data_IF_968264672632
#
_entry.id   IF_968264672632
#
_cell.length_a   1.000
_cell.length_b   1.000
_cell.length_c   1.000
_cell.angle_alpha   90.00
_cell.angle_beta   90.00
_cell.angle_gamma   90.00
#
_symmetry.space_group_name_H-M   'P 1'
#
loop_
_entity.id
_entity.type
_entity.pdbx_description
1 polymer ?
#
# COMPACT_ATOMS: atom_id res chain seq x y z
N UNK A 1 11.74 -1.98 15.34
CA UNK A 1 12.17 -1.37 14.08
C UNK A 1 11.84 -0.43 13.13
N UNK A 2 11.22 0.10 12.69
CA UNK A 2 10.39 1.22 11.68
C UNK A 2 10.88 2.68 13.00
N UNK A 3 10.30 2.54 14.44
CA UNK A 3 9.78 3.19 15.14
C UNK A 3 11.41 3.83 15.34
N UNK A 4 12.11 2.78 15.49
CA UNK A 4 13.87 2.83 15.88
C UNK A 4 14.40 3.84 15.16
N UNK A 5 13.83 3.58 13.77
CA UNK A 5 14.87 4.32 12.32
C UNK A 5 14.23 5.58 12.96
N UNK A 6 12.98 5.74 12.95
CA UNK A 6 12.73 7.60 13.07
C UNK A 6 13.10 8.10 14.31
N UNK A 7 13.42 7.45 15.37
CA UNK A 7 14.07 7.84 16.54
C UNK A 7 15.18 8.38 16.44
N UNK A 8 16.01 7.69 15.73
CA UNK A 8 17.35 8.00 15.18
C UNK A 8 17.71 8.44 14.15
N UNK A 9 16.78 9.12 13.38
CA UNK A 9 16.99 9.54 11.85
C UNK A 9 15.98 10.97 12.05
N UNK A 10 15.51 11.28 13.25
CA UNK A 10 15.04 12.92 13.48
C UNK A 10 16.08 12.91 14.71
N UNK A 11 17.57 12.38 14.78
CA UNK A 11 18.66 13.13 15.76
C UNK A 11 19.41 13.38 15.23
N UNK A 12 19.34 13.21 13.98
CA UNK A 12 20.42 14.31 12.39
C UNK A 12 20.64 15.52 12.69
N UNK A 13 19.76 16.41 12.82
CA UNK A 13 19.83 17.76 13.00
C UNK A 13 18.80 18.17 14.45
N UNK A 14 18.50 19.49 14.16
CA UNK A 14 17.55 20.23 15.82
C UNK A 14 16.69 20.16 14.98
N UNK A 15 15.78 19.70 13.89
CA UNK A 15 14.34 19.62 13.68
C UNK A 15 13.94 18.25 13.75
N UNK A 16 12.37 17.92 13.95
CA UNK A 16 12.40 16.62 14.56
C UNK A 16 11.64 15.55 13.13
N UNK A 17 11.88 15.96 12.08
CA UNK A 17 12.08 15.47 10.78
C UNK A 17 12.74 13.96 10.26
N UNK A 18 12.77 13.45 9.49
CA UNK A 18 13.92 12.32 9.44
C UNK A 18 14.62 13.06 7.89
N UNK A 19 16.07 13.18 8.05
CA UNK A 19 16.98 13.50 7.75
C UNK A 19 17.38 12.59 6.56
N UNK A 20 16.84 11.40 6.36
CA UNK A 20 16.76 10.52 5.26
C UNK A 20 16.47 9.96 4.13
N UNK A 21 15.98 9.91 3.48
CA UNK A 21 15.30 8.86 2.25
C UNK A 21 15.20 7.61 2.89
N UNK A 22 14.08 7.19 3.47
CA UNK A 22 14.09 5.86 4.01
C UNK A 22 13.39 4.36 2.75
N UNK A 23 13.76 3.54 3.20
CA UNK A 23 13.28 1.93 2.37
C UNK A 23 13.88 0.64 3.19
N UNK A 24 12.93 -0.23 2.36
CA UNK A 24 13.27 -1.06 3.33
C UNK A 24 13.58 -2.43 2.31
N UNK A 25 14.89 -2.87 2.21
CA UNK A 25 14.90 -4.41 1.36
C UNK A 25 14.58 -5.67 2.59
N UNK A 26 13.30 -6.09 2.01
CA UNK A 26 13.08 -7.68 2.66
C UNK A 26 12.58 -8.42 1.82
N UNK A 27 13.31 -9.41 1.49
CA UNK A 27 12.31 -10.81 1.20
C UNK A 27 12.35 -12.00 2.26
N UNK A 28 11.94 -13.09 1.63
CA UNK A 28 11.42 -14.37 2.44
C UNK A 28 12.43 -15.35 2.56
N UNK A 29 13.54 -14.73 1.49
CA UNK A 29 14.75 -16.31 1.25
C UNK A 29 16.01 -15.44 0.72
N UNK A 30 16.66 -15.91 0.82
CA UNK A 30 18.23 -14.95 0.12
C UNK A 30 18.11 -14.98 -1.26
N UNK A 31 17.52 -15.97 -1.75
CA UNK A 31 17.61 -16.15 -3.61
C UNK A 31 16.51 -15.11 -3.95
N UNK A 32 15.46 -14.68 -3.14
CA UNK A 32 14.41 -13.47 -3.83
C UNK A 32 14.74 -12.54 -3.02
N UNK A 33 15.58 -12.06 -2.06
CA UNK A 33 16.42 -10.97 -2.02
C UNK A 33 17.59 -10.97 -2.48
N UNK A 34 18.31 -11.61 -3.13
CA UNK A 34 18.74 -11.35 -4.34
C UNK A 34 18.57 -10.54 -5.68
N UNK A 35 17.40 -11.51 -6.21
CA UNK A 35 16.58 -11.26 -6.84
C UNK A 35 15.89 -9.86 -6.64
N UNK A 36 15.45 -8.96 -5.80
CA UNK A 36 15.00 -7.91 -5.38
C UNK A 36 16.23 -6.69 -5.46
N UNK A 37 17.65 -7.01 -5.21
CA UNK A 37 18.48 -6.33 -5.44
C UNK A 37 18.79 -6.07 -7.08
N UNK A 38 18.69 -7.56 -7.47
CA UNK A 38 19.14 -7.04 -9.23
C UNK A 38 18.17 -6.52 -10.05
N UNK A 39 16.95 -6.38 -9.61
CA UNK A 39 15.72 -5.49 -10.25
C UNK A 39 15.36 -4.03 -9.56
N UNK A 40 16.00 -4.05 -8.81
CA UNK A 40 16.28 -2.67 -8.33
C UNK A 40 17.33 -2.10 -8.87
N UNK A 41 18.66 -2.70 -9.04
CA UNK A 41 19.82 -2.48 -9.64
C UNK A 41 19.40 -2.44 -11.59
N UNK A 42 18.64 -2.91 -12.03
CA UNK A 42 18.18 -3.23 -13.55
C UNK A 42 16.89 -1.83 -13.93
N UNK A 43 16.57 -1.55 -12.42
CA UNK A 43 15.03 -0.44 -12.62
C UNK A 43 15.29 0.49 -13.46
N UNK A 44 14.84 1.24 -14.95
CA UNK A 44 14.64 2.52 -15.41
C UNK A 44 13.32 3.04 -14.92
N UNK A 45 13.14 3.82 -14.82
CA UNK A 45 11.60 5.04 -14.20
C UNK A 45 11.12 4.73 -15.50
N UNK A 46 10.09 4.75 -15.49
CA UNK A 46 8.93 4.35 -16.44
C UNK A 46 8.18 5.65 -17.36
N UNK A 47 8.77 6.13 -18.54
CA UNK A 47 8.71 6.90 -19.17
C UNK A 47 6.43 6.90 -19.25
N UNK A 48 5.95 7.63 -19.15
CA UNK A 48 4.35 7.68 -19.22
C UNK A 48 3.43 6.97 -20.13
N UNK A 49 4.34 6.66 -21.27
CA UNK A 49 3.24 5.54 -22.29
C UNK A 49 3.86 4.58 -21.93
N UNK A 50 4.75 4.33 -20.79
CA UNK A 50 4.82 2.63 -20.91
C UNK A 50 4.37 2.31 -19.21
N UNK A 51 3.11 3.41 -18.91
CA UNK A 51 2.88 2.72 -17.58
C UNK A 51 1.31 2.60 -17.63
N UNK A 52 1.29 1.28 -16.99
CA UNK A 52 -0.44 0.91 -17.35
C UNK A 52 -0.81 0.19 -15.90
N UNK A 53 -1.50 1.65 -15.22
CA UNK A 53 -2.12 1.59 -13.80
C UNK A 53 -3.30 0.70 -14.03
N UNK A 54 -3.53 -0.25 -12.68
CA UNK A 54 -4.12 -0.94 -12.44
C UNK A 54 -4.66 -0.39 -10.88
N UNK A 55 -6.03 -0.33 -11.36
CA UNK A 55 -7.01 -0.24 -9.70
C UNK A 55 -7.94 -1.53 -9.14
N UNK A 56 -7.18 -1.39 -7.62
CA UNK A 56 -8.16 -2.50 -6.91
C UNK A 56 -9.34 -1.92 -5.93
N UNK A 57 -9.71 -2.04 -5.70
CA UNK A 57 -11.16 -1.24 -4.83
C UNK A 57 -12.29 -1.82 -4.42
N UNK A 58 -11.64 -2.65 -2.84
CA UNK A 58 -13.03 -3.36 -2.11
C UNK A 58 -14.15 -1.92 -1.64
N UNK A 59 -15.34 -2.79 -1.81
CA UNK A 59 -16.49 -2.27 -1.44
C UNK A 59 -16.89 -3.12 -0.26
N UNK A 60 -16.87 -2.79 1.22
CA UNK A 60 -16.94 -3.79 2.45
C UNK A 60 -18.31 -3.44 2.70
N UNK A 61 -19.37 -2.84 2.00
CA UNK A 61 -20.92 -3.24 2.40
C UNK A 61 -21.68 -1.60 1.42
N UNK A 62 -22.95 -2.00 1.17
CA UNK A 62 -23.91 -1.24 0.13
C UNK A 62 -23.44 0.13 0.08
N UNK A 63 -23.39 0.62 1.70
CA UNK A 63 -23.19 2.02 1.84
C UNK A 63 -21.96 2.98 2.12
N UNK A 64 -20.54 1.67 2.03
CA UNK A 64 -19.01 1.81 1.59
C UNK A 64 -18.69 2.09 0.64
N UNK A 65 -19.06 2.87 -0.41
CA UNK A 65 -18.75 3.43 -1.83
C UNK A 65 -17.55 4.33 -1.82
N UNK A 66 -17.02 4.90 -1.31
CA UNK A 66 -15.99 5.87 -1.04
C UNK A 66 -14.76 5.16 -2.04
N UNK A 67 -14.67 3.46 -2.19
CA UNK A 67 -13.41 3.02 -2.57
C UNK A 67 -13.88 3.24 -4.43
N UNK A 68 -15.19 3.12 -4.53
CA UNK A 68 -15.37 3.71 -5.82
C UNK A 68 -15.25 5.08 -6.43
N UNK A 69 -15.49 5.85 -5.80
CA UNK A 69 -14.89 7.24 -5.90
C UNK A 69 -13.43 7.54 -6.10
N UNK A 70 -12.43 6.57 -5.24
CA UNK A 70 -10.83 6.62 -5.27
C UNK A 70 -10.89 6.04 -6.97
N UNK A 71 -11.36 4.95 -7.30
CA UNK A 71 -10.88 4.76 -8.82
C UNK A 71 -11.40 5.48 -9.28
N UNK A 72 -12.46 6.08 -9.70
CA UNK A 72 -12.70 7.28 -10.61
C UNK A 72 -11.89 8.34 -10.29
N UNK A 73 -10.79 8.29 -8.94
CA UNK A 73 -9.87 10.07 -8.93
C UNK A 73 -8.63 9.20 -9.52
N UNK A 74 -8.41 7.82 -9.72
CA UNK A 74 -7.23 7.39 -10.62
C UNK A 74 -7.63 7.81 -11.77
N UNK A 75 -8.70 6.91 -12.59
CA UNK A 75 -8.94 6.65 -14.09
C UNK A 75 -8.72 8.47 -13.95
N UNK A 76 -9.46 9.55 -13.36
CA UNK A 76 -9.02 10.84 -13.74
C UNK A 76 -7.75 11.30 -13.85
N UNK A 77 -6.88 10.88 -12.75
CA UNK A 77 -5.65 11.27 -12.90
C UNK A 77 -4.78 10.99 -14.07
N UNK A 78 -4.71 9.62 -14.11
CA UNK A 78 -3.61 9.07 -15.37
C UNK A 78 -4.24 9.54 -16.60
N UNK A 79 -6.07 9.67 -17.00
CA UNK A 79 -6.51 9.80 -18.66
C UNK A 79 -6.05 11.65 -19.02
N UNK A 80 -5.41 12.55 -17.75
CA UNK A 80 -5.29 13.76 -18.02
C UNK A 80 -3.52 13.21 -19.09
N UNK A 81 -3.24 12.59 -18.95
CA UNK A 81 -1.77 11.72 -20.04
C UNK A 81 -2.08 10.72 -20.93
N UNK A 82 -3.95 10.85 -21.24
CA UNK A 82 -4.02 9.69 -22.05
C UNK A 82 -3.41 8.07 -21.12
N UNK A 83 -3.84 7.82 -20.08
CA UNK A 83 -3.51 6.78 -19.70
C UNK A 83 -4.45 5.69 -19.48
N UNK A 84 -4.76 4.80 -19.67
CA UNK A 84 -6.14 4.19 -19.54
C UNK A 84 -5.56 3.68 -17.85
N UNK A 85 -6.86 3.53 -16.96
CA UNK A 85 -6.66 3.14 -16.28
C UNK A 85 -7.89 1.92 -15.31
N UNK A 86 -7.54 0.56 -15.77
CA UNK A 86 -8.78 -0.81 -15.87
C UNK A 86 -9.03 -0.39 -14.33
N UNK A 87 -9.94 -1.09 -13.91
CA UNK A 87 -10.69 -1.50 -12.37
C UNK A 87 -11.13 -2.18 -12.16
N UNK A 88 -10.42 -3.31 -11.24
CA UNK A 88 -11.07 -4.11 -10.11
C UNK A 88 -12.00 -3.80 -9.45
N UNK A 89 -13.22 -3.81 -9.23
CA UNK A 89 -13.82 -3.42 -7.49
C UNK A 89 -14.35 -5.15 -7.24
N UNK A 90 -13.86 -5.10 -6.08
CA UNK A 90 -13.98 -6.49 -5.15
C UNK A 90 -14.86 -5.71 -3.95
N UNK A 91 -16.29 -6.59 -4.24
CA UNK A 91 -17.59 -6.40 -3.10
C UNK A 91 -17.33 -7.79 -1.90
N UNK A 92 -17.68 -7.31 -0.95
CA UNK A 92 -17.57 -8.48 -0.07
C UNK A 92 -18.82 -8.67 -0.07
N UNK A 93 -19.08 -10.32 0.59
CA UNK A 93 -20.25 -10.27 0.50
C UNK A 93 -21.35 -10.09 1.36
N UNK A 94 -21.06 -8.99 2.01
CA UNK A 94 -22.02 -7.57 2.84
C UNK A 94 -22.45 -6.66 1.73
N UNK A 95 -21.70 -6.62 0.62
CA UNK A 95 -21.97 -5.59 -0.59
C UNK A 95 -22.83 -5.97 -1.46
N UNK A 96 -23.51 -7.07 -1.43
CA UNK A 96 -24.66 -7.47 -2.46
C UNK A 96 -25.31 -6.58 -3.23
N UNK A 97 -25.69 -5.60 -2.56
CA UNK A 97 -26.80 -4.78 -2.96
C UNK A 97 -26.36 -3.37 -3.31
N UNK A 98 -24.96 -3.29 -3.25
CA UNK A 98 -23.80 -1.86 -3.69
C UNK A 98 -24.34 -1.78 -4.90
N UNK A 99 -24.07 -0.61 -5.18
CA UNK A 99 -23.87 0.12 -6.92
C UNK A 99 -22.48 -0.34 -7.42
N UNK A 100 -22.63 -0.69 -8.70
CA UNK A 100 -21.60 -1.17 -9.40
C UNK A 100 -21.20 -0.63 -10.71
N UNK A 101 -19.83 -0.16 -10.58
CA UNK A 101 -19.55 0.42 -12.27
C UNK A 101 -19.77 -0.45 -13.18
N UNK A 102 -19.59 0.47 -14.18
CA UNK A 102 -20.01 0.45 -15.66
C UNK A 102 -19.10 0.99 -16.39
N UNK A 103 -18.82 0.22 -17.69
CA UNK A 103 -17.41 0.73 -18.63
C UNK A 103 -16.68 -0.22 -19.04
N UNK A 104 -15.39 0.03 -20.13
CA UNK A 104 -14.80 -0.58 -20.65
C UNK A 104 -13.47 -0.54 -19.10
N UNK A 105 -12.88 -2.26 -19.38
CA UNK A 105 -11.91 -2.76 -18.13
C UNK A 105 -12.55 -2.70 -16.81
N UNK A 106 -13.36 -2.67 -16.91
CA UNK A 106 -14.20 -2.98 -15.30
C UNK A 106 -14.50 -4.20 -15.06
N UNK A 107 -13.97 -4.85 -13.53
CA UNK A 107 -14.50 -6.15 -13.56
C UNK A 107 -15.19 -5.65 -11.74
N UNK A 108 -16.52 -6.08 -12.11
CA UNK A 108 -17.16 -6.48 -10.61
C UNK A 108 -16.86 -7.71 -9.97
N UNK A 109 -15.95 -7.69 -8.82
CA UNK A 109 -15.70 -9.57 -8.59
C UNK A 109 -16.82 -9.48 -7.03
N UNK A 110 -17.38 -10.58 -6.84
CA UNK A 110 -18.29 -10.57 -5.55
C UNK A 110 -17.64 -11.81 -4.85
N UNK A 111 -17.00 -11.64 -3.38
CA UNK A 111 -16.75 -12.47 -2.45
C UNK A 111 -18.00 -12.82 -1.96
N UNK A 112 -17.83 -14.43 -1.47
CA UNK A 112 -18.91 -15.11 -1.20
C UNK A 112 -18.83 -15.59 0.06
N UNK A 113 -19.59 -16.18 0.98
CA UNK A 113 -18.92 -16.50 2.30
C UNK A 113 -18.28 -17.78 2.42
N UNK A 114 -17.75 -18.62 1.26
CA UNK A 114 -16.92 -19.48 0.76
C UNK A 114 -15.40 -18.95 0.80
N UNK A 115 -15.53 -17.99 -0.27
CA UNK A 115 -14.25 -17.39 -0.68
C UNK A 115 -14.79 -15.57 -0.25
N UNK A 116 -14.01 -15.93 1.16
CA UNK A 116 -14.06 -14.24 1.68
C UNK A 116 -13.56 -13.41 0.77
N UNK A 117 -12.60 -13.62 0.61
CA UNK A 117 -12.02 -12.79 -0.01
C UNK A 117 -11.19 -13.31 -1.90
N UNK A 118 -10.71 -12.71 -2.80
CA UNK A 118 -11.40 -12.97 -4.33
C UNK A 118 -9.55 -13.55 -4.25
N UNK A 119 -9.35 -15.36 -4.69
CA UNK A 119 -8.53 -16.13 -5.08
C UNK A 119 -8.33 -15.76 -6.88
N UNK A 120 -8.82 -15.56 -7.73
CA UNK A 120 -8.95 -15.74 -8.68
C UNK A 120 -9.65 -14.47 -9.35
N UNK A 121 -9.20 -13.94 -10.79
CA UNK A 121 -9.72 -13.06 -11.54
C UNK A 121 -10.14 -13.31 -12.98
N UNK A 122 -11.04 -13.01 -13.65
CA UNK A 122 -11.50 -13.37 -14.45
C UNK A 122 -10.66 -13.00 -15.84
N UNK A 123 -10.76 -13.65 -16.89
CA UNK A 123 -9.27 -13.62 -17.87
C UNK A 123 -8.82 -12.34 -17.98
N UNK A 124 -9.74 -11.30 -18.39
CA UNK A 124 -9.55 -9.81 -18.49
C UNK A 124 -8.75 -9.01 -17.49
N UNK A 125 -9.57 -9.30 -16.55
CA UNK A 125 -9.08 -8.98 -15.18
C UNK A 125 -7.56 -9.11 -14.65
N UNK A 126 -7.28 -10.70 -15.09
CA UNK A 126 -6.19 -11.47 -14.70
C UNK A 126 -4.94 -10.89 -15.59
N UNK A 127 -5.49 -10.91 -16.90
CA UNK A 127 -4.57 -9.72 -18.25
C UNK A 127 -4.41 -8.53 -17.49
N UNK A 128 -4.92 -8.01 -17.45
CA UNK A 128 -4.95 -6.63 -16.94
C UNK A 128 -3.84 -6.47 -15.96
N UNK A 129 -3.96 -7.30 -14.23
CA UNK A 129 -3.10 -7.24 -13.54
C UNK A 129 -1.80 -8.03 -13.70
N UNK A 130 -1.79 -8.70 -14.52
CA UNK A 130 -0.31 -9.11 -15.37
C UNK A 130 0.56 -8.36 -15.92
N UNK A 131 -0.36 -7.48 -16.76
CA UNK A 131 0.67 -6.34 -17.28
C UNK A 131 0.10 -4.67 -17.07
N UNK A 132 0.09 -5.02 -16.22
CA UNK A 132 0.08 -3.89 -14.80
C UNK A 132 1.79 -3.39 -14.60
N UNK A 133 1.95 -2.27 -14.51
CA UNK A 133 3.40 -1.53 -14.04
C UNK A 133 3.31 -1.18 -13.14
N UNK A 134 1.86 -0.16 -12.63
CA UNK A 134 1.73 0.18 -11.03
C UNK A 134 0.49 -0.62 -10.45
N UNK A 135 0.37 -1.24 -9.93
CA UNK A 135 -1.23 -1.46 -9.04
C UNK A 135 -1.70 -0.38 -7.73
N UNK A 136 -2.70 0.58 -8.31
CA UNK A 136 -3.27 0.95 -6.89
C UNK A 136 -4.52 0.53 -6.16
N UNK A 137 -4.33 -0.36 -4.92
CA UNK A 137 -4.78 -0.78 -3.90
C UNK A 137 -5.69 0.26 -3.19
N UNK A 138 -7.28 0.07 -2.72
CA UNK A 138 -7.78 1.30 -1.72
C UNK A 138 -8.97 0.02 -1.25
N UNK A 139 -9.08 0.26 0.19
CA UNK A 139 -9.77 -0.60 0.55
C UNK A 139 -9.62 -0.97 2.04
N UNK A 140 -9.79 -2.42 2.96
CA UNK A 140 -9.91 -2.74 4.24
C UNK A 140 -8.45 -3.95 4.20
N UNK A 141 -8.13 -4.28 4.50
CA UNK A 141 -6.96 -5.32 5.10
C UNK A 141 -6.67 -5.85 6.13
N UNK A 142 -6.54 -7.26 6.15
CA UNK A 142 -6.04 -7.77 7.45
C UNK A 142 -4.86 -8.86 7.22
N UNK A 143 -3.77 -8.77 7.61
CA UNK A 143 -2.71 -9.90 7.71
C UNK A 143 -3.21 -11.59 6.66
N UNK A 144 -2.26 -11.22 5.28
CA UNK A 144 -2.49 -11.86 4.28
C UNK A 144 -3.75 -11.27 3.33
N UNK A 145 -4.32 -10.40 3.51
CA UNK A 145 -5.06 -9.89 2.43
C UNK A 145 -5.37 -8.19 2.50
N UNK A 146 -5.50 -7.98 0.84
CA UNK A 146 -5.23 -6.41 0.65
C UNK A 146 -6.42 -6.07 -0.31
N UNK A 147 -7.44 -5.04 0.00
CA UNK A 147 -8.61 -4.34 -0.49
C UNK A 147 -9.38 -5.23 -0.74
N UNK A 148 -9.63 -6.87 -0.40
CA UNK A 148 -10.68 -8.33 -0.93
C UNK A 148 -9.71 -9.49 -1.81
N UNK A 149 -8.69 -8.68 -2.05
CA UNK A 149 -7.88 -9.92 -2.74
C UNK A 149 -6.75 -10.77 -1.89
N UNK A 150 -6.80 -11.76 -2.07
CA UNK A 150 -6.38 -12.73 -0.84
C UNK A 150 -5.06 -12.42 -1.28
N UNK A 151 -3.69 -13.08 -0.57
CA UNK A 151 -2.23 -13.32 -0.80
C UNK A 151 -2.13 -14.63 -1.80
N UNK A 152 -3.02 -15.42 -1.88
CA UNK A 152 -2.95 -16.50 -2.70
C UNK A 152 -3.58 -15.84 -4.05
N UNK A 153 -4.66 -14.76 -4.38
CA UNK A 153 -4.56 -14.23 -5.28
C UNK A 153 -3.87 -13.29 -6.80
N UNK A 154 -2.81 -13.04 -5.32
CA UNK A 154 -1.50 -12.41 -5.96
C UNK A 154 -0.89 -13.22 -7.25
N UNK A 155 -0.62 -12.51 -8.20
CA UNK A 155 0.17 -13.54 -9.65
C UNK A 155 1.49 -13.65 -9.58
N UNK A 156 1.85 -15.07 -9.64
CA UNK A 156 2.49 -15.55 -9.20
C UNK A 156 3.75 -14.75 -9.69
N UNK A 157 3.97 -13.98 -11.25
CA UNK A 157 4.56 -13.65 -11.48
C UNK A 157 4.49 -11.54 -11.62
N UNK A 158 5.08 -10.81 -10.18
CA UNK A 158 5.14 -9.60 -10.55
C UNK A 158 6.19 -8.66 -10.87
N UNK A 159 6.78 -8.88 -12.06
CA UNK A 159 8.09 -8.94 -12.06
C UNK A 159 7.99 -7.08 -12.54
N UNK A 160 8.96 -6.06 -12.12
CA UNK A 160 8.49 -4.62 -12.16
C UNK A 160 7.97 -3.95 -12.00
N UNK A 161 6.61 -4.74 -11.36
CA UNK A 161 5.64 -3.97 -10.55
C UNK A 161 6.05 -3.14 -9.32
N UNK A 162 5.01 -2.13 -9.71
CA UNK A 162 5.11 -0.89 -8.13
C UNK A 162 3.87 -1.18 -7.67
N UNK A 163 3.64 -1.41 -6.22
CA UNK A 163 1.99 -1.50 -5.66
C UNK A 163 2.15 -0.63 -4.41
N UNK A 164 1.23 -0.13 -4.69
CA UNK A 164 0.64 1.11 -3.65
C UNK A 164 -0.43 0.13 -2.70
N UNK A 165 -0.73 0.20 -1.52
CA UNK A 165 -1.52 -0.48 -0.60
C UNK A 165 -1.87 0.20 -0.25
N UNK A 166 -3.69 1.14 0.14
CA UNK A 166 -4.00 1.44 1.15
C UNK A 166 -5.05 0.97 2.16
N UNK A 167 -4.20 0.05 2.19
CA UNK A 167 -5.11 -1.24 3.43
C UNK A 167 -4.44 -0.63 4.43
N UNK A 168 -5.22 -1.52 5.03
CA UNK A 168 -4.55 -1.54 6.60
C UNK A 168 -3.91 -3.26 6.75
N UNK A 169 -2.62 -3.56 7.34
CA UNK A 169 -1.80 -4.95 7.73
C UNK A 169 -1.11 -5.24 6.52
N UNK A 170 -1.51 -4.40 5.14
CA UNK A 170 -0.61 -5.41 4.19
C UNK A 170 0.86 -5.72 3.82
N UNK A 171 1.51 -4.57 4.81
CA UNK A 171 3.33 -5.03 5.34
C UNK A 171 3.00 -5.25 7.16
N UNK A 172 1.68 -5.77 7.09
CA UNK A 172 2.34 -6.48 8.94
C UNK A 172 3.48 -7.14 9.15
N UNK A 173 4.07 -7.28 10.17
CA UNK A 173 5.14 -7.85 10.73
C UNK A 173 4.60 -9.43 11.33
N UNK A 174 5.27 -10.23 11.44
CA UNK A 174 5.01 -11.36 12.03
C UNK A 174 5.12 -11.14 13.45
N UNK A 175 5.88 -10.14 14.08
CA UNK A 175 5.57 -9.76 15.82
C UNK A 175 5.99 -8.52 15.71
N UNK A 176 5.11 -7.51 16.86
CA UNK A 176 4.75 -6.04 17.52
C UNK A 176 4.69 -5.93 18.19
N UNK A 177 5.41 -4.81 18.61
CA UNK A 177 5.18 -4.46 20.26
C UNK A 177 4.16 -3.28 20.60
N UNK A 178 3.29 -3.25 19.79
CA UNK A 178 1.83 -2.66 20.13
C UNK A 178 0.84 -3.99 20.23
N UNK A 179 -0.19 -3.34 20.76
CA UNK A 179 -1.05 -4.76 21.34
C UNK A 179 -2.02 -5.12 20.40
N UNK A 180 -1.86 -6.59 20.49
CA UNK A 180 -2.86 -7.32 19.21
C UNK A 180 -4.52 -6.67 19.08
N UNK A 181 -4.54 -6.98 17.83
CA UNK A 181 -5.91 -6.31 17.03
C UNK A 181 -6.33 -7.42 16.86
N UNK A 182 -7.70 -7.85 17.26
CA UNK A 182 -8.66 -9.00 17.18
C UNK A 182 -9.53 -8.82 16.08
N UNK A 183 -9.89 -8.04 15.89
CA UNK A 183 -10.70 -7.06 14.58
C UNK A 183 -10.62 -5.80 13.97
N UNK A 184 -10.04 -6.25 12.23
CA UNK A 184 -10.19 -4.94 11.46
C UNK A 184 -11.19 -3.98 11.25
N UNK A 185 -10.61 -2.49 11.16
CA UNK A 185 -12.08 -1.92 10.27
C UNK A 185 -12.58 -2.74 9.19
N UNK A 186 -13.91 -2.75 9.11
CA UNK A 186 -14.77 -3.62 8.12
C UNK A 186 -15.00 -5.07 9.12
N UNK A 187 -15.22 -5.20 10.12
CA UNK A 187 -15.01 -6.06 10.93
C UNK A 187 -14.55 -7.85 10.45
N UNK A 188 -13.48 -7.52 10.13
CA UNK A 188 -12.47 -8.96 9.38
C UNK A 188 -11.91 -8.97 10.63
N UNK A 189 -12.11 -10.10 11.24
CA UNK A 189 -11.04 -11.09 12.06
C UNK A 189 -9.21 -11.26 11.92
N UNK A 190 -8.47 -10.97 12.51
CA UNK A 190 -7.10 -10.69 12.13
C UNK A 190 -6.73 -11.60 12.66
N UNK A 191 -6.19 -12.84 11.71
CA UNK A 191 -5.62 -13.83 11.95
C UNK A 191 -4.13 -13.69 11.83
N UNK A 192 -3.34 -14.61 12.28
CA UNK A 192 -1.59 -14.37 12.07
C UNK A 192 -1.55 -15.05 10.11
N UNK A 193 -1.18 -14.30 9.32
CA UNK A 193 -0.49 -14.51 8.16
C UNK A 193 0.55 -14.11 7.54
N UNK A 194 1.09 -14.38 6.76
CA UNK A 194 2.23 -13.68 6.22
C UNK A 194 1.66 -12.34 5.80
N UNK A 195 2.43 -11.32 5.31
CA UNK A 195 2.33 -10.10 4.53
C UNK A 195 2.58 -10.00 3.58
N UNK A 196 1.11 -9.47 3.07
CA UNK A 196 0.40 -9.32 1.97
C UNK A 196 1.88 -8.30 0.78
N UNK A 197 2.46 -7.63 1.34
CA UNK A 197 3.42 -7.28 0.86
C UNK A 197 4.68 -8.00 0.73
N UNK A 198 4.98 -8.91 1.42
CA UNK A 198 5.92 -9.75 1.57
C UNK A 198 5.89 -10.76 0.29
N UNK A 199 5.07 -10.85 0.45
CA UNK A 199 4.49 -11.94 -0.69
C UNK A 199 4.32 -11.20 -2.50
N UNK A 200 3.81 -9.92 -2.58
CA UNK A 200 4.23 -9.26 -3.54
C UNK A 200 5.77 -9.39 -3.91
N UNK A 201 6.57 -8.51 -3.33
CA UNK A 201 8.06 -8.71 -3.16
C UNK A 201 9.12 -9.99 -3.44
N UNK A 202 7.87 -10.95 -2.99
CA UNK A 202 8.85 -12.23 -3.28
C UNK A 202 8.17 -12.60 -4.48
N UNK A 203 6.72 -12.74 -5.04
CA UNK A 203 6.84 -12.51 -6.62
C UNK A 203 7.14 -11.81 -7.64
N UNK A 204 8.18 -10.61 -7.36
CA UNK A 204 8.82 -10.03 -8.10
C UNK A 204 8.67 -8.48 -7.98
N UNK A 205 7.59 -8.04 -6.98
CA UNK A 205 7.39 -6.70 -7.09
C UNK A 205 8.68 -5.96 -6.75
N UNK A 206 8.92 -4.73 -7.56
CA UNK A 206 10.53 -4.10 -7.07
C UNK A 206 10.04 -2.98 -6.08
N UNK A 207 8.89 -2.71 -5.72
CA UNK A 207 8.50 -1.60 -5.23
C UNK A 207 6.81 -2.18 -4.26
N UNK A 208 6.82 -1.95 -2.67
CA UNK A 208 5.55 -2.06 -2.25
C UNK A 208 5.37 -1.23 -1.22
N UNK A 209 4.47 -0.07 -1.16
CA UNK A 209 3.95 0.57 -0.42
C UNK A 209 3.21 0.38 0.26
N UNK A 210 2.94 0.25 1.78
CA UNK A 210 1.75 -0.26 2.71
C UNK A 210 1.83 0.29 3.71
N UNK A 211 0.94 -0.69 4.37
CA UNK A 211 1.22 0.01 5.79
C UNK A 211 0.91 -1.02 7.26
N UNK A 212 1.92 -1.23 8.17
CA UNK A 212 1.91 -2.09 8.94
C UNK A 212 0.93 -2.66 9.93
N UNK A 213 -0.10 -1.58 10.23
CA UNK A 213 -1.12 -1.52 11.16
C UNK A 213 -2.40 -1.19 10.26
N UNK A 214 -3.18 -0.21 11.34
CA UNK A 214 -4.39 0.58 10.82
C UNK A 214 -4.24 1.69 9.86
N UNK A 215 -4.61 1.67 8.36
CA UNK A 215 -4.18 2.48 7.98
C UNK A 215 -5.00 3.68 7.96
N UNK A 216 -4.83 4.85 7.23
CA UNK A 216 -5.51 5.92 6.88
C UNK A 216 -6.36 6.02 5.60
N UNK A 217 -5.39 4.83 4.79
CA UNK A 217 -5.56 4.43 3.40
C UNK A 217 -5.24 5.39 2.26
N UNK A 218 -6.31 5.93 1.34
CA UNK A 218 -6.18 6.82 0.44
C UNK A 218 -5.60 8.32 0.42
N UNK A 219 -6.12 8.97 1.25
CA UNK A 219 -5.68 10.25 1.60
C UNK A 219 -3.83 10.05 2.20
N UNK A 220 -3.05 9.08 2.80
CA UNK A 220 -1.75 8.79 2.30
C UNK A 220 -1.10 8.54 1.79
N UNK A 221 -1.83 7.13 0.98
CA UNK A 221 -1.47 6.62 -0.33
C UNK A 221 -1.19 7.84 -1.56
N UNK A 222 -2.27 8.47 -1.89
CA UNK A 222 -2.86 9.40 -3.14
C UNK A 222 -1.63 10.49 -3.13
N UNK A 223 -0.97 11.18 -1.97
CA UNK A 223 0.15 12.44 -1.87
C UNK A 223 1.48 11.58 -2.30
N UNK A 224 1.69 10.04 -2.52
CA UNK A 224 3.17 9.49 -2.33
C UNK A 224 2.86 8.94 -3.98
N UNK A 225 1.35 8.80 -4.77
CA UNK A 225 1.68 8.12 -6.05
C UNK A 225 1.81 9.69 -6.93
N UNK A 226 1.09 11.01 -5.86
CA UNK A 226 1.46 12.07 -6.50
C UNK A 226 3.15 12.58 -6.85
N UNK A 227 3.83 12.25 -5.46
CA UNK A 227 5.15 12.29 -5.88
C UNK A 227 6.29 11.61 -6.39
N UNK A 228 5.63 10.45 -6.83
CA UNK A 228 6.02 9.33 -7.61
C UNK A 228 5.93 9.93 -9.23
N UNK A 229 4.44 10.32 -9.49
CA UNK A 229 3.97 10.97 -10.67
C UNK A 229 5.37 12.61 -10.72
N UNK A 230 5.38 13.00 -10.30
CA UNK A 230 6.97 13.57 -9.92
C UNK A 230 8.21 13.50 -10.26
N UNK A 231 8.08 12.28 -10.61
CA UNK A 231 9.59 11.74 -10.56
C UNK A 231 10.41 11.56 -9.64
N UNK A 232 9.93 11.98 -8.39
CA UNK A 232 10.46 11.64 -7.23
C UNK A 232 10.94 10.05 -6.98
N UNK A 233 12.06 9.61 -6.14
CA UNK A 233 12.41 9.06 -5.85
C UNK A 233 11.59 7.90 -4.56
N UNK A 234 11.45 6.81 -4.79
CA UNK A 234 10.28 6.35 -3.28
C UNK A 234 10.84 6.30 -2.07
N UNK A 235 11.63 6.41 -1.81
CA UNK A 235 12.46 7.24 -0.55
C UNK A 235 12.03 8.33 -0.21
N UNK A 236 12.93 9.48 -1.01
CA UNK A 236 11.62 10.43 -0.86
C UNK A 236 10.23 10.95 -0.75
N UNK A 237 9.13 10.58 -1.91
CA UNK A 237 8.18 10.37 -1.36
C UNK A 237 7.84 9.89 -0.41
N UNK A 238 8.34 9.04 0.41
CA UNK A 238 7.78 8.36 1.68
C UNK A 238 8.19 9.18 2.77
N UNK A 239 9.89 9.58 2.60
CA UNK A 239 9.93 10.70 3.49
C UNK A 239 9.24 11.78 3.66
N UNK A 240 8.73 12.45 2.37
CA UNK A 240 7.52 13.48 2.65
C UNK A 240 6.18 13.03 3.49
N UNK A 241 5.94 12.00 3.09
CA UNK A 241 4.76 11.42 4.05
C UNK A 241 5.13 10.97 5.34
N UNK A 242 6.46 10.79 5.84
CA UNK A 242 6.49 10.77 7.07
C UNK A 242 6.81 11.70 8.08
N UNK A 243 7.33 12.83 7.58
CA UNK A 243 7.58 14.30 7.81
C UNK A 243 6.36 15.09 8.00
N UNK A 244 5.26 15.03 6.94
CA UNK A 244 3.81 15.85 7.19
C UNK A 244 3.36 15.25 8.49
N UNK A 245 3.49 13.43 8.68
CA UNK A 245 2.66 12.63 10.08
C UNK A 245 3.36 13.38 10.78
N UNK A 246 4.87 13.86 10.96
CA UNK A 246 5.10 13.96 12.28
C UNK A 246 5.14 15.52 12.50
N UNK A 247 4.87 16.54 11.20
CA UNK A 247 4.50 17.43 11.46
C UNK A 247 2.53 17.97 12.34
N UNK A 248 2.29 16.83 11.52
CA UNK A 248 0.52 17.61 11.59
C UNK A 248 0.36 16.63 13.22
N UNK A 249 1.06 16.07 13.81
CA UNK A 249 0.67 15.00 14.98
C UNK A 249 1.79 15.52 16.38
N UNK A 250 2.72 16.48 15.50
CA UNK A 250 3.23 16.82 16.86
C UNK A 250 4.56 16.32 17.63
N UNK A 251 5.20 15.06 16.66
CA UNK A 251 6.22 14.11 17.03
C UNK A 251 7.49 14.75 17.35
N UNK A 252 8.56 14.74 18.21
CA UNK A 252 9.55 14.91 18.73
C UNK A 252 10.57 13.89 18.91
N UNK A 253 11.53 14.08 18.90
CA UNK A 253 12.62 12.95 19.61
C UNK A 253 12.36 12.87 20.47
N UNK A 254 12.75 11.61 20.87
CA UNK A 254 12.04 10.85 22.33
C UNK A 254 10.78 10.31 22.28
N UNK A 255 9.85 10.57 21.52
CA UNK A 255 8.45 10.18 21.85
C UNK A 255 8.25 9.59 20.13
N UNK A 256 8.81 8.96 19.39
CA UNK A 256 8.84 8.06 18.22
C UNK A 256 8.30 6.25 18.87
N UNK A 257 9.18 6.49 19.68
CA UNK A 257 9.20 4.67 20.66
C UNK A 257 7.79 4.39 21.62
N UNK A 258 7.64 3.44 21.24
CA UNK A 258 5.96 3.07 22.32
C UNK A 258 6.90 2.47 23.14
N UNK A 259 5.84 2.72 24.58
CA UNK A 259 6.85 2.69 25.94
C UNK A 259 6.11 1.06 26.07
N UNK A 260 7.46 0.69 27.21
CA UNK A 260 6.57 -0.86 27.42
C UNK A 260 5.35 -1.01 28.48
N UNK A 261 4.53 -2.20 27.92
CA UNK A 261 3.26 -2.35 28.92
C UNK A 261 4.06 -2.04 29.89
N UNK A 262 3.17 -1.63 31.09
CA UNK A 262 3.31 -1.86 32.32
C UNK A 262 1.82 -2.39 32.64
N UNK A 263 2.34 -3.80 33.13
CA UNK A 263 1.15 -4.70 33.71
C UNK A 263 0.17 -3.80 34.75
N UNK A 264 -0.84 -3.73 34.19
CA UNK A 264 -2.22 -3.28 34.76
C UNK A 264 -2.42 -1.69 35.06
N UNK A 265 -1.99 -0.96 33.86
CA UNK A 265 -1.90 0.83 33.75
C UNK A 265 -2.43 0.62 32.28
N UNK A 266 -3.07 1.51 31.74
CA UNK A 266 -3.62 2.02 30.64
C UNK A 266 -4.40 1.35 29.78
N UNK A 267 -5.48 1.42 28.68
CA UNK A 267 -6.53 1.08 28.17
C UNK A 267 -5.78 1.58 26.93
N UNK A 268 -5.16 0.55 26.27
CA UNK A 268 -4.03 1.17 25.05
C UNK A 268 -4.91 0.90 23.81
N UNK A 269 -5.79 2.01 23.56
CA UNK A 269 -6.96 1.95 22.59
C UNK A 269 -6.31 2.76 21.17
N UNK A 270 -5.31 3.79 21.55
CA UNK A 270 -4.95 4.81 20.74
C UNK A 270 -3.37 5.20 20.42
N UNK A 271 -2.93 4.04 20.19
CA UNK A 271 -1.19 4.65 20.40
C UNK A 271 -0.73 5.81 19.02
N UNK A 272 -0.44 7.27 19.13
CA UNK A 272 0.03 7.90 17.60
C UNK A 272 1.14 7.31 16.79
N UNK A 273 1.66 6.43 17.68
CA UNK A 273 2.74 5.90 16.50
C UNK A 273 2.28 5.28 15.68
N UNK A 274 0.69 4.46 15.70
CA UNK A 274 0.46 4.22 14.58
C UNK A 274 0.41 4.39 13.25
N UNK A 275 0.43 5.82 13.60
CA UNK A 275 0.44 6.46 11.73
C UNK A 275 1.92 6.92 10.98
N UNK A 276 2.74 6.41 12.24
CA UNK A 276 4.06 6.48 11.47
C UNK A 276 4.23 5.10 11.32
N UNK A 277 3.60 4.03 10.84
CA UNK A 277 4.22 2.55 10.43
C UNK A 277 3.41 2.34 9.02
N UNK A 278 3.50 3.21 8.19
CA UNK A 278 3.63 3.28 6.62
C UNK A 278 5.03 2.42 6.67
N UNK A 279 5.24 1.86 5.46
CA UNK A 279 6.58 1.48 4.96
C UNK A 279 6.29 1.17 3.77
N UNK A 280 8.19 1.58 3.31
CA UNK A 280 8.38 0.91 1.21
C UNK A 280 9.01 -0.07 1.58
N UNK A 281 8.83 -1.54 1.16
CA UNK A 281 9.67 -2.41 0.91
C UNK A 281 10.22 -2.15 -0.38
N UNK A 282 11.63 -1.40 -1.00
CA UNK A 282 12.22 -1.85 -1.86
C UNK A 282 13.69 -0.87 -1.73
N UNK A 283 14.33 -0.55 -2.51
CA UNK A 283 15.24 0.45 -2.82
C UNK A 283 15.22 1.88 -2.67
N UNK A 284 15.35 2.27 -1.83
CA UNK A 284 14.66 3.70 -1.57
C UNK A 284 15.28 4.56 -2.48
N UNK A 285 16.25 4.52 -3.72
CA UNK A 285 16.84 4.92 -4.79
C UNK A 285 15.68 5.09 -6.22
N UNK A 286 14.97 4.03 -6.07
CA UNK A 286 14.15 3.74 -7.14
C UNK A 286 13.31 4.69 -7.43
N UNK A 287 13.45 5.55 -8.68
CA UNK A 287 12.32 6.23 -9.40
C UNK A 287 11.08 5.17 -9.93
N UNK A 288 10.24 5.05 -9.75
CA UNK A 288 9.33 4.20 -10.38
C UNK A 288 8.75 4.84 -11.70
N UNK A 289 8.78 6.04 -11.90
CA UNK A 289 8.43 6.55 -13.57
C UNK A 289 9.31 8.63 -13.21
N UNK A 290 9.54 7.96 -14.73
CA UNK A 290 9.61 9.79 -15.28
C UNK A 290 8.44 10.50 -15.11
N UNK A 291 8.92 11.69 -14.89
CA UNK A 291 8.03 12.89 -14.28
C UNK A 291 6.58 12.98 -15.27
N UNK A 292 5.23 12.10 -14.73
CA UNK A 292 3.98 12.47 -15.67
C UNK A 292 3.51 13.57 -16.26
N UNK A 293 3.94 14.06 -17.42
CA UNK A 293 3.58 15.05 -18.01
C UNK A 293 2.03 15.39 -17.66
N UNK A 294 1.82 16.29 -16.52
CA UNK A 294 0.17 17.06 -16.72
C UNK A 294 0.27 18.01 -17.28
N UNK A 295 -0.26 18.08 -18.66
CA UNK A 295 -0.90 19.12 -19.44
C UNK A 295 -1.03 20.37 -18.65
N UNK A 296 -0.71 21.32 -19.04
CA UNK A 296 -0.36 22.49 -18.16
C UNK A 296 -2.38 22.99 -17.41
N UNK A 297 -2.04 22.99 -16.77
CA UNK A 297 -3.33 24.04 -15.94
C UNK A 297 -3.64 24.77 -16.68
#
# INVERSE_FOLDING_TARGET
MVLVLWELTSTLDDDPLVDVFPGFLLASTPQRFRALVDRSIQHKPLATSRIKPLAISQVPRAEELRSLQKAAVLRKWFGRSNVATPIVAVYSRRAVEAARLTGPEIWNLQATSQQPFIKSFPRGAQAAFRSASLVVMHGHGVPGMSCGVDIDGLPADLAGKVILSGSCFAASPVHSDFPAVRQAPGGYEVKKRDAFALRAIDNGATVFFGHMRLSMGFPHLFPVLEAWSQGKSVGESYQQLINALITVRGFRSGKFLVAPAVPGRVSRRRLPQNLLLYVVLGDPAVRPFEPIGTGSR
#
